data_IF_218918620662
#
_entry.id   IF_218918620662
#
_cell.length_a   1.000
_cell.length_b   1.000
_cell.length_c   1.000
_cell.angle_alpha   90.00
_cell.angle_beta   90.00
_cell.angle_gamma   90.00
#
_symmetry.space_group_name_H-M   'P 1'
#
loop_
_entity.id
_entity.type
_entity.pdbx_description
1 polymer ?
#
# COMPACT_ATOMS: atom_id res chain seq x y z
N UNK A 1 -36.47 20.60 2.87
CA UNK A 1 -35.36 19.70 4.05
C UNK A 1 -35.49 18.49 3.35
N UNK A 2 -34.00 18.77 2.15
CA UNK A 2 -34.10 17.65 1.28
C UNK A 2 -33.04 16.38 1.81
N UNK A 3 -33.08 15.24 0.75
CA UNK A 3 -33.38 13.92 1.54
C UNK A 3 -31.27 14.13 1.31
N UNK A 4 -30.96 13.57 2.49
CA UNK A 4 -29.75 12.91 2.74
C UNK A 4 -29.90 11.10 2.47
N UNK A 5 -29.42 11.47 0.81
CA UNK A 5 -29.89 10.07 -0.08
C UNK A 5 -28.63 9.40 0.57
N UNK A 6 -28.23 8.47 1.98
CA UNK A 6 -27.83 7.34 2.00
C UNK A 6 -26.73 6.67 0.71
N UNK A 7 -25.30 7.43 0.85
CA UNK A 7 -24.67 6.42 -0.39
C UNK A 7 -24.22 6.05 -0.01
N UNK A 8 -25.27 4.54 -1.23
CA UNK A 8 -24.97 3.45 -1.28
C UNK A 8 -23.49 3.02 -1.12
N UNK A 9 -23.10 2.03 -0.72
CA UNK A 9 -21.39 2.01 -0.61
C UNK A 9 -21.23 1.16 -1.48
N UNK A 10 -21.41 1.62 -2.66
CA UNK A 10 -20.64 0.90 -3.51
C UNK A 10 -19.46 0.33 -3.33
N UNK A 11 -19.36 -1.21 -3.41
CA UNK A 11 -17.89 -2.04 -3.64
C UNK A 11 -17.52 -2.48 -5.28
N UNK A 12 -16.29 -2.18 -5.34
CA UNK A 12 -15.12 -1.90 -4.25
C UNK A 12 -15.21 -0.06 -4.17
N UNK A 13 -14.83 -0.28 -2.44
CA UNK A 13 -14.41 1.60 -2.60
C UNK A 13 -12.62 1.66 -3.16
N UNK A 14 -12.86 2.81 -3.40
CA UNK A 14 -11.13 3.14 -4.06
C UNK A 14 -9.91 2.56 -3.41
N UNK A 15 -10.21 2.80 -2.13
CA UNK A 15 -9.05 2.22 -1.07
C UNK A 15 -9.29 0.87 -0.91
N UNK A 16 -10.16 -0.04 -1.20
CA UNK A 16 -9.76 -1.31 -1.76
C UNK A 16 -9.78 -1.96 -3.12
N UNK A 17 -10.36 -1.24 -4.13
CA UNK A 17 -9.62 -1.11 -5.11
C UNK A 17 -7.76 -0.99 -5.57
N UNK A 18 -7.60 0.21 -4.57
CA UNK A 18 -6.51 0.16 -4.50
C UNK A 18 -5.69 -0.83 -3.66
N UNK A 19 -5.82 -1.16 -2.46
CA UNK A 19 -4.99 -2.58 -2.22
C UNK A 19 -5.29 -3.84 -2.60
N UNK A 20 -6.10 -4.10 -3.89
CA UNK A 20 -6.68 -4.79 -4.28
C UNK A 20 -5.20 -4.98 -5.61
N UNK A 21 -5.08 -3.92 -6.20
CA UNK A 21 -4.02 -3.17 -7.36
C UNK A 21 -3.19 -4.18 -7.18
N UNK A 22 -2.20 -4.60 -8.76
CA UNK A 22 -1.00 -5.32 -8.94
C UNK A 22 -0.23 -4.55 -7.89
N UNK A 23 -0.12 -3.54 -8.15
CA UNK A 23 1.48 -2.51 -7.48
C UNK A 23 1.54 -2.57 -6.36
N UNK A 24 0.15 -2.42 -5.25
CA UNK A 24 0.20 -3.02 -4.28
C UNK A 24 0.90 -4.53 -3.58
N UNK A 25 0.26 -5.32 -4.57
CA UNK A 25 0.54 -6.40 -4.22
C UNK A 25 2.30 -6.83 -4.28
N UNK A 26 2.71 -6.42 -5.62
CA UNK A 26 4.36 -6.56 -5.76
C UNK A 26 5.38 -5.22 -5.05
N UNK A 27 4.78 -4.23 -4.79
CA UNK A 27 5.63 -3.36 -4.20
C UNK A 27 5.39 -2.80 -3.02
N UNK A 28 4.08 -2.46 -2.49
CA UNK A 28 3.78 -1.54 -1.02
C UNK A 28 3.71 -2.75 0.00
N UNK A 29 2.74 -4.10 -0.28
CA UNK A 29 2.66 -4.94 0.70
C UNK A 29 4.43 -5.82 1.33
N UNK A 30 5.14 -5.81 0.33
CA UNK A 30 6.08 -6.42 0.67
C UNK A 30 7.43 -5.41 1.68
N UNK A 31 7.31 -3.93 1.13
CA UNK A 31 7.56 -2.80 1.73
C UNK A 31 7.42 -2.39 2.78
N UNK A 32 5.69 -2.45 3.28
CA UNK A 32 4.79 -2.25 4.55
C UNK A 32 5.55 -3.59 5.47
N UNK A 33 5.64 -5.36 5.05
CA UNK A 33 5.98 -5.98 6.24
C UNK A 33 7.39 -5.99 6.36
N UNK A 34 8.12 -5.32 5.21
CA UNK A 34 9.69 -5.13 5.72
C UNK A 34 10.28 -3.88 6.08
N UNK A 35 9.67 -2.94 6.31
CA UNK A 35 9.38 -1.97 7.22
C UNK A 35 9.23 -2.16 8.69
N UNK A 36 7.86 -3.12 9.31
CA UNK A 36 7.51 -3.65 10.34
C UNK A 36 8.95 -4.30 11.20
N UNK A 37 9.06 -5.43 9.86
CA UNK A 37 9.87 -6.59 10.36
C UNK A 37 11.91 -5.57 10.86
N UNK A 38 11.58 -4.95 9.77
CA UNK A 38 13.09 -3.96 10.12
C UNK A 38 12.83 -2.83 11.50
N UNK A 39 11.83 -2.22 11.94
CA UNK A 39 11.25 -1.91 13.03
C UNK A 39 11.78 -2.34 14.00
N UNK A 40 10.76 -3.66 13.91
CA UNK A 40 10.91 -4.71 15.26
C UNK A 40 12.19 -5.18 16.12
N UNK A 41 13.30 -5.24 14.56
CA UNK A 41 14.41 -5.72 14.59
C UNK A 41 14.80 -4.98 15.31
N UNK A 42 15.05 -3.43 15.03
CA UNK A 42 15.54 -2.63 15.28
C UNK A 42 15.32 -1.96 16.97
N UNK A 43 14.15 -2.24 17.23
CA UNK A 43 13.64 -2.23 18.91
C UNK A 43 14.41 -2.80 19.42
N UNK A 44 13.81 -4.43 19.70
CA UNK A 44 14.91 -5.73 19.86
C UNK A 44 16.53 -5.17 20.28
N UNK A 45 17.22 -4.76 18.96
CA UNK A 45 18.45 -4.57 19.26
C UNK A 45 18.74 -3.43 20.14
N UNK A 46 17.99 -2.33 20.42
CA UNK A 46 18.17 -1.37 21.14
C UNK A 46 17.81 -1.93 22.18
N UNK A 47 16.83 -2.51 22.89
CA UNK A 47 16.35 -2.90 24.20
C UNK A 47 17.33 -4.37 24.67
N UNK A 48 17.72 -4.98 23.51
CA UNK A 48 18.94 -6.08 24.17
C UNK A 48 20.24 -6.17 24.47
N UNK A 49 20.50 -5.63 23.05
CA UNK A 49 22.18 -4.88 22.58
C UNK A 49 22.31 -3.35 22.44
N UNK A 50 22.32 -2.70 23.35
CA UNK A 50 22.57 -0.97 24.05
C UNK A 50 23.62 -0.59 22.82
N UNK A 51 23.31 0.33 21.98
CA UNK A 51 24.71 0.86 21.30
C UNK A 51 25.14 2.00 21.14
N UNK A 52 24.22 2.54 21.95
CA UNK A 52 24.78 3.75 22.58
C UNK A 52 25.68 3.87 23.82
N UNK A 53 26.40 4.66 23.67
CA UNK A 53 27.66 5.50 24.74
C UNK A 53 27.34 5.98 25.46
N UNK A 54 27.17 5.63 26.73
CA UNK A 54 26.40 6.62 28.10
C UNK A 54 28.02 6.84 29.05
N UNK A 55 28.98 6.57 28.49
CA UNK A 55 30.52 7.13 29.44
C UNK A 55 30.36 8.31 30.08
N UNK A 56 30.50 8.41 31.03
CA UNK A 56 30.48 9.92 31.74
C UNK A 56 29.45 10.29 32.10
N UNK A 57 27.93 9.76 31.72
CA UNK A 57 26.58 10.56 32.32
C UNK A 57 26.50 9.81 33.88
N UNK A 58 25.32 10.53 34.24
CA UNK A 58 25.15 10.39 35.66
C UNK A 58 24.17 8.94 35.32
N UNK A 59 24.36 8.12 36.25
CA UNK A 59 24.19 6.35 36.31
C UNK A 59 23.90 6.23 37.77
N UNK A 60 23.02 5.45 38.29
CA UNK A 60 23.30 4.98 39.37
C UNK A 60 23.88 3.74 39.49
N UNK A 61 24.84 3.63 40.57
CA UNK A 61 26.31 2.54 40.34
C UNK A 61 25.57 1.03 40.68
N UNK A 62 25.94 0.19 39.81
CA UNK A 62 25.58 -0.99 39.68
C UNK A 62 26.42 -1.62 39.88
N UNK A 63 26.90 -2.35 40.57
CA UNK A 63 28.38 -2.83 40.78
C UNK A 63 28.31 -4.25 39.67
N UNK A 64 29.27 -4.47 38.95
CA UNK A 64 29.01 -5.78 38.10
C UNK A 64 29.26 -7.01 39.06
N UNK A 65 27.85 -8.30 38.34
CA UNK A 65 27.96 -8.94 39.76
C UNK A 65 29.08 -10.02 39.92
N UNK A 66 29.95 -9.71 39.07
CA UNK A 66 31.73 -10.69 39.68
C UNK A 66 32.54 -9.62 40.72
N UNK A 67 32.31 -8.36 41.36
CA UNK A 67 32.93 -7.78 42.37
C UNK A 67 32.32 -7.92 43.03
N UNK A 68 32.66 -8.20 44.57
CA UNK A 68 32.57 -8.54 45.61
C UNK A 68 32.49 -6.78 46.36
N UNK A 69 32.75 -5.74 45.84
CA UNK A 69 33.25 -4.26 46.53
C UNK A 69 31.59 -3.60 46.32
N UNK A 70 31.03 -3.34 47.19
CA UNK A 70 29.83 -2.42 47.25
C UNK A 70 29.84 -1.09 46.75
N UNK A 71 31.46 -0.45 47.15
CA UNK A 71 31.73 0.69 46.78
C UNK A 71 33.16 0.67 45.86
N UNK A 72 33.35 2.00 45.25
CA UNK A 72 34.17 2.54 44.16
C UNK A 72 34.93 3.83 45.11
N UNK A 73 36.11 3.99 44.56
CA UNK A 73 37.01 5.24 45.15
C UNK A 73 37.60 5.80 43.76
N UNK A 74 36.40 7.05 43.43
CA UNK A 74 36.49 7.66 42.13
C UNK A 74 38.11 8.26 42.27
N UNK A 75 39.28 8.76 41.30
CA UNK A 75 40.27 9.45 41.10
C UNK A 75 40.45 10.85 42.01
N UNK A 76 39.20 11.54 42.27
CA UNK A 76 39.12 12.72 43.51
C UNK A 76 39.08 11.74 44.81
N UNK A 77 39.85 10.96 44.86
CA UNK A 77 39.22 10.40 46.20
C UNK A 77 37.88 10.45 46.89
N UNK A 78 36.54 10.68 46.20
CA UNK A 78 35.26 10.18 46.86
C UNK A 78 35.06 8.77 46.84
N UNK A 79 34.16 8.62 47.42
CA UNK A 79 33.43 7.20 47.72
C UNK A 79 32.07 6.99 47.51
N UNK A 80 31.76 6.17 45.96
CA UNK A 80 30.65 6.20 45.58
C UNK A 80 30.04 4.86 46.17
N UNK A 81 29.07 4.38 46.75
CA UNK A 81 28.49 3.28 47.42
C UNK A 81 27.57 3.07 46.18
N UNK A 82 27.03 1.33 45.40
CA UNK A 82 25.72 0.86 45.47
C UNK A 82 24.50 1.38 45.43
N UNK A 83 24.25 2.56 44.24
CA UNK A 83 22.80 3.14 44.49
C UNK A 83 22.80 4.72 44.30
N UNK A 84 24.37 4.91 44.60
CA UNK A 84 24.92 6.14 44.25
C UNK A 84 24.69 6.87 43.16
N UNK A 85 24.38 7.91 42.44
CA UNK A 85 24.77 8.56 41.20
C UNK A 85 26.04 9.09 41.23
N UNK A 86 26.88 8.71 40.08
CA UNK A 86 28.04 9.06 39.73
C UNK A 86 27.86 9.35 37.75
N UNK A 87 29.50 9.68 37.65
CA UNK A 87 29.17 9.67 36.14
C UNK A 87 30.10 8.64 35.90
N UNK A 88 29.31 7.66 34.67
CA UNK A 88 29.40 5.96 34.48
C UNK A 88 30.65 5.73 33.80
N UNK A 89 31.31 4.55 34.79
CA UNK A 89 32.70 4.30 33.88
C UNK A 89 32.30 2.54 34.15
N UNK A 90 32.78 2.22 32.88
CA UNK A 90 31.97 1.09 32.01
C UNK A 90 33.83 -0.18 32.95
N UNK A 91 34.72 0.55 33.71
CA UNK A 91 35.10 -0.31 34.41
C UNK A 91 34.69 -0.95 35.86
N UNK A 92 33.66 0.19 36.16
CA UNK A 92 32.91 -0.47 37.19
C UNK A 92 31.79 -0.79 37.31
N UNK A 93 30.95 -0.19 35.99
CA UNK A 93 29.26 -0.50 36.18
C UNK A 93 29.06 -1.85 35.27
N UNK A 94 27.52 -2.07 36.04
CA UNK A 94 27.34 -3.37 35.15
C UNK A 94 26.35 -2.98 33.35
N UNK A 95 26.58 -3.59 32.81
CA UNK A 95 26.16 -3.12 31.34
C UNK A 95 27.01 -1.86 31.16
N UNK A 96 28.20 -1.85 31.14
CA UNK A 96 29.35 -1.33 30.73
C UNK A 96 29.00 0.36 29.97
N UNK A 97 28.18 0.93 30.54
CA UNK A 97 27.55 2.44 30.63
C UNK A 97 27.34 2.18 28.81
N UNK A 98 26.42 1.60 28.72
CA UNK A 98 25.91 1.11 27.58
C UNK A 98 24.16 1.53 27.61
N UNK A 99 23.43 2.56 26.75
CA UNK A 99 21.88 3.05 26.67
C UNK A 99 21.63 2.34 25.61
N UNK A 100 20.32 2.00 25.89
CA UNK A 100 19.27 2.44 24.74
C UNK A 100 18.54 3.72 24.54
N UNK A 101 17.95 3.96 23.35
CA UNK A 101 17.16 5.11 23.21
C UNK A 101 15.52 5.20 23.01
N UNK A 102 15.48 5.52 24.12
CA UNK A 102 14.63 6.07 24.51
C UNK A 102 13.64 7.33 24.61
N UNK A 103 13.06 7.64 23.48
CA UNK A 103 12.63 9.44 22.98
C UNK A 103 11.73 9.57 23.46
N UNK A 104 10.93 8.40 24.30
CA UNK A 104 9.34 8.87 24.57
C UNK A 104 9.36 8.77 26.52
N UNK A 105 9.88 7.48 26.63
CA UNK A 105 10.17 7.23 28.30
C UNK A 105 10.90 7.55 29.38
N UNK A 106 11.64 8.36 29.08
CA UNK A 106 12.82 8.66 29.50
C UNK A 106 13.33 10.28 30.42
N UNK A 107 13.98 10.68 31.13
CA UNK A 107 14.52 11.92 31.72
C UNK A 107 15.25 12.35 30.39
N UNK A 108 15.80 11.48 29.58
CA UNK A 108 16.83 11.79 28.55
C UNK A 108 16.38 11.10 27.15
N UNK A 109 17.02 11.31 26.09
CA UNK A 109 17.03 9.89 24.91
C UNK A 109 17.17 9.32 24.62
N UNK A 110 18.06 9.08 25.93
CA UNK A 110 18.82 7.96 26.34
C UNK A 110 18.96 7.68 27.44
N UNK A 111 19.18 6.33 27.78
CA UNK A 111 18.87 5.89 29.32
C UNK A 111 19.52 4.25 29.27
N UNK A 112 20.16 3.89 30.48
CA UNK A 112 20.68 2.88 30.80
C UNK A 112 19.91 1.38 29.77
N UNK A 113 20.64 0.63 29.69
CA UNK A 113 20.58 -0.51 28.29
C UNK A 113 19.43 -1.08 29.09
N UNK A 114 18.12 -1.53 28.12
CA UNK A 114 16.68 -2.26 28.85
C UNK A 114 15.90 -1.48 27.92
N UNK A 115 14.69 -2.42 28.24
CA UNK A 115 13.60 -2.20 27.34
C UNK A 115 12.43 -1.27 27.96
N UNK A 116 12.32 -0.09 27.76
CA UNK A 116 11.20 0.60 28.24
C UNK A 116 10.32 0.92 27.05
N UNK A 117 9.25 1.61 28.41
CA UNK A 117 7.30 1.98 27.93
C UNK A 117 7.42 2.07 26.36
N UNK A 118 8.22 3.28 26.20
CA UNK A 118 8.23 3.31 24.50
C UNK A 118 8.91 2.31 23.34
N UNK A 119 9.82 1.70 23.72
CA UNK A 119 10.22 0.62 23.21
C UNK A 119 8.79 -0.62 23.17
N UNK A 120 8.34 -0.87 24.25
CA UNK A 120 7.21 -1.87 24.17
C UNK A 120 6.28 -1.50 23.62
N UNK A 121 5.38 -0.49 23.84
CA UNK A 121 4.40 0.78 22.67
C UNK A 121 4.80 0.42 21.07
N UNK A 122 6.13 0.76 20.87
CA UNK A 122 6.26 0.63 19.51
C UNK A 122 6.91 -0.60 19.05
N UNK A 123 6.88 -1.79 20.12
CA UNK A 123 6.88 -2.97 19.56
C UNK A 123 5.74 -3.25 19.54
N UNK A 124 4.35 -2.79 20.34
CA UNK A 124 2.71 -3.32 20.33
C UNK A 124 2.45 -3.31 19.16
N UNK A 125 2.71 -1.80 18.92
CA UNK A 125 2.27 -1.24 17.76
C UNK A 125 2.44 -2.03 16.33
N UNK A 126 3.98 -1.80 16.32
CA UNK A 126 4.24 -2.73 14.98
C UNK A 126 4.13 -4.21 14.50
N UNK A 127 4.10 -4.64 15.82
CA UNK A 127 3.26 -6.13 15.84
C UNK A 127 1.89 -6.71 15.29
N UNK A 128 1.09 -5.10 16.08
CA UNK A 128 -0.36 -5.45 15.17
C UNK A 128 -0.27 -4.67 13.97
N UNK A 129 0.34 -3.42 13.57
CA UNK A 129 0.45 -3.38 12.31
C UNK A 129 0.70 -4.41 11.42
N UNK A 130 2.24 -5.08 11.75
CA UNK A 130 2.75 -6.32 11.33
C UNK A 130 1.38 -7.48 10.82
N UNK A 131 0.75 -7.65 11.71
CA UNK A 131 -0.57 -8.52 11.88
C UNK A 131 -1.92 -8.30 11.06
N UNK A 132 -1.92 -6.68 11.36
CA UNK A 132 -3.28 -6.28 9.98
C UNK A 132 -2.72 -6.35 9.11
N UNK A 133 -1.40 -6.01 8.60
CA UNK A 133 -0.96 -5.74 7.11
C UNK A 133 -0.77 -6.95 6.24
N UNK A 134 -0.72 -8.29 6.78
CA UNK A 134 -0.28 -9.52 6.73
C UNK A 134 -1.78 -9.99 6.52
N UNK A 135 -2.76 -9.83 7.57
CA UNK A 135 -3.99 -10.31 7.24
C UNK A 135 -5.02 -9.27 5.97
N UNK A 136 -4.45 -7.72 5.78
CA UNK A 136 -5.08 -7.26 4.42
C UNK A 136 -4.92 -7.66 3.39
N UNK A 137 -3.12 -8.09 3.24
CA UNK A 137 -2.60 -8.82 1.48
C UNK A 137 -2.98 -9.87 1.73
N UNK A 138 -2.94 -10.58 3.13
CA UNK A 138 -3.28 -12.36 2.21
C UNK A 138 -4.17 -12.85 2.22
N UNK A 139 -5.44 -12.09 3.34
CA UNK A 139 -6.82 -12.50 3.37
C UNK A 139 -7.65 -12.00 2.74
N UNK A 140 -7.74 -10.24 2.95
CA UNK A 140 -8.96 -9.59 3.02
C UNK A 140 -8.81 -8.94 1.67
N UNK A 141 -7.58 -8.63 0.61
CA UNK A 141 -7.72 -7.96 -0.70
C UNK A 141 -8.10 -9.67 -1.28
N UNK A 142 -7.79 -10.56 -1.34
CA UNK A 142 -7.98 -11.32 -2.39
C UNK A 142 -9.28 -12.05 -2.50
N UNK A 143 -9.88 -11.85 -1.00
CA UNK A 143 -11.38 -11.89 -0.58
C UNK A 143 -12.50 -10.83 -1.30
N UNK A 144 -11.56 -9.79 -1.83
CA UNK A 144 -11.96 -8.79 -2.33
C UNK A 144 -12.25 -8.90 -3.60
N UNK A 145 -11.30 -9.60 -4.34
CA UNK A 145 -10.62 -9.53 -5.55
C UNK A 145 -11.88 -10.67 -6.33
N UNK A 146 -11.98 -11.85 -5.77
CA UNK A 146 -12.90 -12.70 -5.60
C UNK A 146 -14.65 -12.20 -5.69
N UNK A 147 -14.82 -11.46 -4.63
CA UNK A 147 -16.13 -10.26 -4.72
C UNK A 147 -16.72 -10.13 -6.02
N UNK A 148 -15.40 -9.12 -6.53
CA UNK A 148 -15.64 -8.08 -7.53
C UNK A 148 -15.51 -9.38 -8.80
N UNK A 149 -14.43 -10.19 -9.22
CA UNK A 149 -15.14 -11.38 -10.17
C UNK A 149 -16.25 -11.69 -10.22
N UNK A 150 -16.78 -12.32 -9.11
CA UNK A 150 -18.18 -12.65 -8.70
C UNK A 150 -19.32 -11.25 -9.22
N UNK A 151 -19.25 -10.73 -8.80
CA UNK A 151 -20.02 -9.45 -9.32
C UNK A 151 -20.38 -9.22 -10.82
N UNK A 152 -18.94 -8.90 -11.90
CA UNK A 152 -18.85 -9.04 -13.20
C UNK A 152 -19.33 -10.43 -13.50
N UNK A 153 -18.93 -11.92 -12.83
CA UNK A 153 -19.73 -12.37 -13.96
C UNK A 153 -20.95 -12.79 -14.07
N UNK A 154 -21.62 -12.07 -12.96
CA UNK A 154 -23.67 -11.96 -12.70
C UNK A 154 -23.92 -10.68 -13.60
N UNK A 155 -23.29 -9.51 -13.67
CA UNK A 155 -23.53 -8.60 -14.49
C UNK A 155 -23.31 -8.75 -16.05
N UNK A 156 -22.24 -9.53 -16.73
CA UNK A 156 -22.29 -9.88 -17.78
C UNK A 156 -23.30 -11.27 -18.09
N UNK A 157 -23.69 -12.13 -16.80
CA UNK A 157 -24.72 -12.84 -17.34
C UNK A 157 -25.86 -11.93 -17.69
N UNK A 158 -26.12 -11.12 -17.18
CA UNK A 158 -27.28 -10.12 -16.94
C UNK A 158 -27.37 -9.79 -18.38
N UNK A 159 -26.49 -9.15 -18.46
CA UNK A 159 -26.17 -8.22 -20.12
C UNK A 159 -26.83 -9.07 -21.30
N UNK A 160 -26.23 -10.58 -21.71
CA UNK A 160 -26.00 -11.46 -22.02
C UNK A 160 -28.08 -12.18 -22.29
N UNK A 161 -28.48 -12.20 -21.15
CA UNK A 161 -30.00 -12.31 -20.95
C UNK A 161 -30.42 -11.02 -21.58
N UNK A 162 -30.16 -9.68 -21.22
CA UNK A 162 -30.91 -8.69 -21.80
C UNK A 162 -30.70 -8.72 -23.45
N UNK A 163 -29.52 -8.89 -24.05
CA UNK A 163 -29.44 -9.08 -25.26
C UNK A 163 -30.19 -9.51 -26.06
N UNK A 164 -30.36 -11.06 -25.50
CA UNK A 164 -31.08 -12.15 -26.03
C UNK A 164 -32.73 -11.65 -26.13
N UNK A 165 -33.46 -11.16 -25.11
CA UNK A 165 -34.26 -10.28 -24.81
C UNK A 165 -34.97 -9.40 -25.84
N UNK A 166 -33.99 -8.12 -26.00
CA UNK A 166 -33.83 -7.17 -27.07
C UNK A 166 -33.74 -7.78 -28.51
N UNK A 167 -33.09 -9.26 -28.82
CA UNK A 167 -32.86 -9.62 -30.16
C UNK A 167 -34.24 -10.41 -30.39
N UNK A 168 -35.46 -11.14 -29.36
CA UNK A 168 -36.38 -11.50 -29.35
C UNK A 168 -37.35 -10.24 -29.86
N UNK A 169 -37.24 -9.31 -29.50
CA UNK A 169 -38.42 -8.29 -29.51
C UNK A 169 -38.40 -7.66 -30.94
N UNK A 170 -37.45 -7.36 -31.84
CA UNK A 170 -37.05 -6.65 -33.16
C UNK A 170 -38.18 -8.23 -33.96
N UNK A 171 -38.63 -8.68 -33.82
CA UNK A 171 -39.52 -9.54 -34.77
C UNK A 171 -41.05 -9.40 -34.78
N UNK A 172 -41.32 -7.96 -34.34
CA UNK A 172 -42.97 -7.77 -34.32
C UNK A 172 -43.57 -5.72 -34.97
N UNK A 173 -43.13 -6.32 -35.94
CA UNK A 173 -44.60 -4.97 -36.65
C UNK A 173 -43.52 -3.50 -36.85
N UNK A 174 -44.32 -2.93 -38.27
CA UNK A 174 -44.07 -2.24 -38.95
C UNK A 174 -44.93 -0.97 -38.92
N UNK A 175 -44.26 0.17 -38.96
CA UNK A 175 -44.89 2.14 -39.49
C UNK A 175 -45.96 2.73 -38.59
N UNK A 176 -44.91 3.72 -38.42
CA UNK A 176 -45.54 5.43 -38.93
C UNK A 176 -44.98 6.36 -38.56
N UNK A 177 -44.56 7.15 -39.86
CA UNK A 177 -44.68 8.63 -39.40
C UNK A 177 -45.47 9.66 -39.06
N UNK A 178 -44.25 10.99 -38.21
CA UNK A 178 -44.20 12.02 -38.97
C UNK A 178 -43.88 13.10 -37.65
N UNK A 179 -43.08 14.14 -38.08
CA UNK A 179 -43.36 15.58 -37.70
C UNK A 179 -43.08 15.90 -36.61
N UNK A 180 -41.39 17.01 -36.92
CA UNK A 180 -41.38 18.52 -36.75
C UNK A 180 -41.29 19.33 -35.65
N UNK A 181 -40.44 19.70 -34.98
CA UNK A 181 -40.54 21.15 -35.01
C UNK A 181 -39.25 22.13 -34.84
N UNK A 182 -38.71 22.92 -35.01
CA UNK A 182 -37.17 23.76 -35.17
C UNK A 182 -37.12 24.22 -33.81
N UNK A 183 -36.32 24.91 -33.15
CA UNK A 183 -35.43 26.03 -34.10
C UNK A 183 -34.31 26.34 -33.07
N UNK A 184 -33.03 26.39 -33.28
CA UNK A 184 -31.73 27.77 -32.76
C UNK A 184 -31.40 28.01 -31.29
N UNK A 185 -30.06 27.68 -31.25
CA UNK A 185 -29.00 29.05 -31.27
C UNK A 185 -27.73 28.42 -30.98
N UNK A 186 -26.91 28.37 -31.70
CA UNK A 186 -25.92 29.41 -32.23
C UNK A 186 -25.06 29.71 -30.93
N UNK A 187 -23.50 30.16 -31.60
CA UNK A 187 -22.52 29.71 -32.27
C UNK A 187 -20.83 29.67 -31.47
N UNK A 188 -20.17 29.41 -31.71
CA UNK A 188 -18.43 29.81 -32.41
C UNK A 188 -17.77 31.00 -31.24
N UNK A 189 -16.46 30.14 -30.84
CA UNK A 189 -14.90 30.86 -31.10
C UNK A 189 -14.69 29.70 -29.69
N UNK A 190 -13.27 29.72 -29.41
CA UNK A 190 -11.98 29.20 -30.07
C UNK A 190 -10.75 29.77 -29.34
N UNK A 191 -9.66 29.25 -29.47
CA UNK A 191 -8.51 30.07 -30.04
C UNK A 191 -7.55 29.69 -28.24
N UNK A 192 -7.04 28.57 -28.24
CA UNK A 192 -5.66 28.29 -27.74
C UNK A 192 -4.83 28.87 -26.91
N UNK A 193 -3.85 28.31 -25.79
CA UNK A 193 -2.34 28.74 -25.91
C UNK A 193 -1.63 27.21 -25.09
N UNK A 194 -0.67 26.83 -26.22
CA UNK A 194 0.59 26.03 -25.82
C UNK A 194 0.78 25.55 -24.81
N UNK A 195 1.27 23.97 -25.22
CA UNK A 195 2.30 23.32 -24.82
C UNK A 195 3.50 23.51 -23.98
N UNK A 196 3.56 22.68 -23.17
CA UNK A 196 5.07 22.20 -22.89
C UNK A 196 4.68 20.85 -22.27
N UNK A 197 5.75 19.97 -23.97
CA UNK A 197 6.09 19.02 -23.54
C UNK A 197 6.86 18.53 -23.10
N UNK A 198 6.78 17.20 -22.19
CA UNK A 198 7.60 16.01 -21.58
C UNK A 198 7.45 15.30 -22.18
N UNK A 199 8.91 14.41 -22.89
CA UNK A 199 8.93 13.55 -23.60
C UNK A 199 9.45 12.12 -22.80
N UNK A 200 8.52 11.50 -21.66
CA UNK A 200 8.45 10.64 -22.07
C UNK A 200 7.40 9.66 -22.71
N UNK A 201 7.10 9.19 -23.84
CA UNK A 201 6.81 8.35 -25.31
C UNK A 201 5.88 7.21 -24.35
N UNK A 202 4.86 7.46 -23.53
CA UNK A 202 3.37 7.08 -23.57
C UNK A 202 2.85 6.91 -25.59
N UNK A 203 3.21 6.19 -25.95
CA UNK A 203 2.57 5.48 -27.20
C UNK A 203 1.37 5.44 -26.28
N UNK A 204 0.52 6.61 -27.09
CA UNK A 204 -1.41 6.12 -26.86
C UNK A 204 -1.79 4.75 -27.41
N UNK A 205 -1.84 4.09 -27.01
CA UNK A 205 -2.03 2.64 -27.51
C UNK A 205 -3.99 3.47 -28.46
N UNK A 206 -3.82 3.31 -29.59
CA UNK A 206 -4.61 3.63 -30.40
C UNK A 206 -5.70 2.34 -30.66
N UNK A 207 -6.87 2.30 -31.15
CA UNK A 207 -7.49 1.44 -32.19
C UNK A 207 -6.71 0.94 -33.07
N UNK A 208 -6.33 -0.29 -33.13
CA UNK A 208 -5.13 -1.49 -34.38
C UNK A 208 -4.38 -1.39 -33.81
N UNK A 209 -3.72 -1.06 -32.55
CA UNK A 209 -2.34 -1.36 -31.70
C UNK A 209 -2.27 -2.86 -31.58
N UNK A 210 -1.09 -3.26 -31.63
CA UNK A 210 -1.09 -4.95 -31.21
C UNK A 210 -0.18 -4.68 -30.04
N UNK A 211 -0.67 -5.01 -28.80
CA UNK A 211 -0.16 -5.43 -27.13
C UNK A 211 -0.54 -6.72 -26.97
N UNK A 212 0.09 -6.91 -25.86
CA UNK A 212 -0.22 -7.92 -24.51
C UNK A 212 -0.79 -7.36 -23.97
N UNK A 213 -1.90 -8.78 -23.03
CA UNK A 213 -2.32 -8.29 -21.59
C UNK A 213 -2.08 -9.65 -21.02
N UNK A 214 -2.35 -9.13 -19.69
CA UNK A 214 -1.38 -10.31 -18.91
C UNK A 214 -2.95 -10.58 -18.13
N UNK A 215 -3.38 -11.87 -17.94
CA UNK A 215 -4.74 -12.02 -17.38
C UNK A 215 -4.62 -13.60 -16.64
N UNK A 216 -4.66 -13.29 -16.00
CA UNK A 216 -4.46 -14.50 -14.32
C UNK A 216 -3.18 -15.14 -14.79
N UNK A 217 -2.04 -14.53 -15.03
CA UNK A 217 -0.88 -14.44 -15.05
C UNK A 217 -0.20 -15.40 -16.40
N UNK A 218 -1.06 -15.11 -17.52
CA UNK A 218 -1.15 -16.24 -18.65
C UNK A 218 -0.82 -14.57 -19.35
N UNK A 219 -0.12 -14.15 -20.95
CA UNK A 219 0.36 -13.55 -21.52
C UNK A 219 -0.65 -13.78 -23.05
N UNK A 220 -1.61 -12.93 -22.81
CA UNK A 220 -2.71 -13.02 -24.52
C UNK A 220 -1.93 -11.72 -25.01
N UNK A 221 -1.58 -12.47 -26.57
CA UNK A 221 -1.62 -10.96 -27.44
C UNK A 221 -2.08 -11.01 -29.15
N UNK A 222 -2.55 -9.51 -29.04
CA UNK A 222 -3.69 -9.24 -30.10
C UNK A 222 -3.90 -7.61 -30.61
N UNK A 223 -4.46 -6.94 -30.93
CA UNK A 223 -4.89 -5.96 -31.74
C UNK A 223 -5.89 -5.55 -31.07
N UNK A 224 -5.80 -4.32 -30.58
CA UNK A 224 -6.80 -3.76 -29.89
C UNK A 224 -7.58 -3.42 -31.34
N UNK A 225 -9.27 -3.72 -30.46
CA UNK A 225 -10.23 -3.49 -31.41
C UNK A 225 -11.68 -2.46 -30.96
N UNK A 226 -11.53 -2.20 -29.62
CA UNK A 226 -12.25 -1.48 -28.85
C UNK A 226 -11.59 -1.02 -26.97
N UNK A 227 -12.30 0.61 -26.90
CA UNK A 227 -11.69 0.71 -25.87
C UNK A 227 -13.23 1.31 -24.81
N UNK A 228 -13.52 1.12 -23.96
CA UNK A 228 -14.39 1.18 -22.51
C UNK A 228 -13.57 2.13 -22.02
N UNK A 229 -13.52 3.72 -22.24
CA UNK A 229 -12.82 4.87 -20.97
C UNK A 229 -13.82 4.69 -20.16
N UNK A 230 -14.95 4.29 -19.74
CA UNK A 230 -15.95 4.68 -18.16
C UNK A 230 -15.73 3.02 -17.86
N UNK A 231 -15.39 2.24 -18.40
CA UNK A 231 -14.64 1.16 -17.24
C UNK A 231 -13.16 0.79 -17.46
N UNK A 232 -12.33 1.71 -17.96
CA UNK A 232 -11.21 1.41 -18.33
C UNK A 232 -10.53 0.06 -18.85
N UNK A 233 -11.21 -0.65 -19.76
CA UNK A 233 -11.13 -2.05 -20.25
C UNK A 233 -10.54 -1.48 -21.52
N UNK A 234 -10.31 -2.42 -22.25
CA UNK A 234 -9.93 -2.74 -23.38
C UNK A 234 -10.02 -4.33 -23.77
N UNK A 235 -11.03 -4.25 -25.33
CA UNK A 235 -10.73 -5.77 -26.50
C UNK A 235 -9.78 -5.78 -26.93
N UNK A 236 -9.38 -6.92 -27.03
CA UNK A 236 -8.10 -6.95 -28.05
C UNK A 236 -8.63 -8.65 -29.22
N UNK A 237 -8.44 -8.81 -29.99
CA UNK A 237 -8.79 -9.81 -30.79
C UNK A 237 -7.21 -10.15 -30.78
N UNK A 238 -6.64 -12.42 -30.41
CA UNK A 238 -5.99 -12.59 -30.13
C UNK A 238 -5.77 -12.87 -31.80
N UNK A 239 -4.15 -13.25 -32.16
CA UNK A 239 -3.63 -13.46 -33.05
C UNK A 239 -3.49 -15.11 -33.62
N UNK A 240 -3.71 -15.94 -32.99
CA UNK A 240 -3.70 -17.26 -32.46
C UNK A 240 -4.64 -18.00 -32.99
N UNK A 241 -5.93 -17.72 -31.83
CA UNK A 241 -7.06 -18.23 -32.05
C UNK A 241 -8.39 -17.30 -32.93
N UNK A 242 -7.83 -15.63 -32.87
CA UNK A 242 -9.13 -14.71 -33.18
C UNK A 242 -10.16 -14.73 -32.25
N UNK A 243 -9.84 -15.16 -31.03
CA UNK A 243 -10.66 -14.89 -30.06
C UNK A 243 -10.86 -13.13 -29.36
N UNK A 244 -12.14 -13.20 -29.00
CA UNK A 244 -11.97 -11.60 -28.13
C UNK A 244 -11.61 -12.04 -27.07
N UNK A 245 -10.58 -10.86 -26.53
CA UNK A 245 -10.51 -10.68 -25.05
C UNK A 245 -10.37 -9.36 -24.28
N UNK A 246 -10.96 -9.54 -23.56
CA UNK A 246 -11.36 -8.29 -22.30
C UNK A 246 -10.49 -8.06 -21.27
N UNK A 247 -9.38 -7.30 -21.20
CA UNK A 247 -8.81 -6.77 -20.31
C UNK A 247 -8.87 -5.49 -19.72
N UNK A 248 -8.14 -5.26 -18.81
CA UNK A 248 -7.61 -3.64 -18.41
C UNK A 248 -7.04 -3.35 -19.28
N UNK A 249 -7.39 -1.49 -19.01
CA UNK A 249 -6.25 -1.06 -20.39
C UNK A 249 -4.85 -1.00 -19.29
N UNK A 250 -4.61 -0.93 -17.89
CA UNK A 250 -3.61 -0.62 -17.50
C UNK A 250 -2.62 -1.94 -17.07
N UNK A 251 -3.23 -3.17 -17.47
CA UNK A 251 -2.62 -4.88 -17.61
C UNK A 251 -2.07 -4.48 -18.96
N UNK A 252 -2.38 -3.90 -19.75
CA UNK A 252 -1.72 -3.59 -21.64
C UNK A 252 -0.36 -3.49 -21.33
N UNK A 253 0.63 -4.04 -22.13
CA UNK A 253 1.88 -3.77 -22.40
C UNK A 253 2.57 -4.12 -23.88
N UNK A 254 3.56 -3.23 -24.20
CA UNK A 254 3.83 -3.42 -25.80
C UNK A 254 4.78 -4.93 -25.80
N UNK A 255 4.77 -5.34 -26.52
CA UNK A 255 5.52 -7.15 -26.43
C UNK A 255 6.77 -6.81 -27.16
N UNK A 256 8.25 -6.97 -26.31
CA UNK A 256 9.54 -6.45 -26.96
C UNK A 256 9.13 -7.73 -28.28
N UNK A 257 9.73 -7.10 -29.51
CA UNK A 257 9.91 -7.57 -30.53
C UNK A 257 10.63 -8.95 -30.67
#
# INVERSE_FOLDING_TARGET
EDEEAETVKTFPSEWQSRFMSKKWHDVFWPLIHASFAFLIVGLLVNGLFPLVDGTGGPVELEMRSDSLNTEIVLSDGSIVREGDIYPCDPEFQEGECKNSLTPLAGKASSMPGGFYWDAIALMALAGTGLIWSLYTHLIRAPGWRARVKAMKEVDDERAEVQESLEIEDEESDEETQDEADEDESDDMVDDESDEIGDEDSEEEFDIGSYVGLEIDGDDYYGTIIEFDDDEGTVVIEEDETGDEIVGYQDEMFIPEE
#
